data_IF_860028543985
#
_entry.id   IF_860028543985
#
_cell.length_a   1.000
_cell.length_b   1.000
_cell.length_c   1.000
_cell.angle_alpha   90.00
_cell.angle_beta   90.00
_cell.angle_gamma   90.00
#
_symmetry.space_group_name_H-M   'P 1'
#
loop_
_entity.id
_entity.type
_entity.pdbx_description
1 polymer ?
#
# COMPACT_ATOMS: atom_id res chain seq x y z
N UNK A 1 7.64 -12.45 -16.15
CA UNK A 1 7.15 -11.48 -15.11
C UNK A 1 6.56 -12.17 -13.68
N UNK A 2 5.67 -13.41 -13.36
CA UNK A 2 5.03 -13.86 -12.47
C UNK A 2 6.20 -14.72 -11.85
N UNK A 3 7.31 -15.63 -12.15
CA UNK A 3 8.21 -15.83 -11.49
C UNK A 3 9.31 -14.87 -10.77
N UNK A 4 9.35 -13.84 -11.23
CA UNK A 4 10.22 -12.62 -10.92
C UNK A 4 9.43 -12.09 -9.45
N UNK A 5 8.19 -12.31 -9.41
CA UNK A 5 7.41 -11.45 -8.13
C UNK A 5 7.10 -12.44 -6.73
N UNK A 6 7.25 -13.73 -6.85
CA UNK A 6 7.39 -14.85 -6.34
C UNK A 6 8.55 -13.89 -5.24
N UNK A 7 9.80 -14.17 -5.58
CA UNK A 7 10.84 -13.24 -4.54
C UNK A 7 11.15 -11.23 -4.59
N UNK A 8 10.31 -11.37 -5.26
CA UNK A 8 10.51 -9.17 -5.66
C UNK A 8 9.22 -8.92 -5.26
N UNK A 9 9.61 -7.61 -4.62
CA UNK A 9 8.72 -6.62 -4.81
C UNK A 9 8.57 -5.13 -5.21
N UNK A 10 7.87 -5.12 -6.01
CA UNK A 10 7.82 -4.25 -7.08
C UNK A 10 8.26 -2.74 -5.90
N UNK A 11 8.64 -1.93 -6.68
CA UNK A 11 8.35 -0.37 -6.22
C UNK A 11 7.08 -0.15 -6.11
N UNK A 12 7.21 0.94 -5.23
CA UNK A 12 5.81 1.32 -4.40
C UNK A 12 5.93 3.01 -3.73
N UNK A 13 5.14 3.35 -3.76
CA UNK A 13 4.46 4.32 -2.63
C UNK A 13 3.87 4.07 -1.32
N UNK A 14 4.20 4.69 -0.27
CA UNK A 14 3.44 4.52 0.94
C UNK A 14 3.25 5.42 1.61
N UNK A 15 2.21 5.77 1.97
CA UNK A 15 1.60 7.19 1.95
C UNK A 15 0.51 7.44 3.56
N UNK A 16 0.41 8.55 3.93
CA UNK A 16 -0.99 8.51 4.65
C UNK A 16 -1.29 10.28 4.99
N UNK A 17 -2.34 9.95 5.26
CA UNK A 17 -2.95 11.70 5.23
C UNK A 17 -2.56 12.12 7.03
N UNK A 18 -1.95 13.06 6.45
CA UNK A 18 -1.35 13.31 8.04
C UNK A 18 -2.43 14.40 9.20
N UNK A 19 -3.48 13.82 9.15
CA UNK A 19 -4.73 14.33 10.49
C UNK A 19 -4.12 13.39 11.83
N UNK A 20 -4.03 14.87 12.96
CA UNK A 20 -4.10 14.04 14.26
C UNK A 20 -5.10 13.01 14.38
N UNK A 21 -5.27 11.95 15.26
CA UNK A 21 -6.05 11.13 15.77
C UNK A 21 -6.33 10.13 16.46
N UNK A 22 -7.38 9.45 17.12
CA UNK A 22 -7.28 8.59 18.50
C UNK A 22 -6.38 7.19 18.12
N UNK A 23 -6.67 6.85 16.81
CA UNK A 23 -6.34 5.67 15.95
C UNK A 23 -4.74 5.92 15.71
N UNK A 24 -4.18 7.39 15.69
CA UNK A 24 -2.63 7.35 16.11
C UNK A 24 -2.09 7.86 17.16
N UNK A 25 -2.79 7.30 17.91
CA UNK A 25 -2.02 7.81 19.34
C UNK A 25 -0.17 7.14 19.59
N UNK A 26 0.35 7.46 18.62
CA UNK A 26 1.87 7.24 18.71
C UNK A 26 2.66 7.81 18.46
N UNK A 27 3.83 7.77 18.44
CA UNK A 27 5.17 8.57 18.06
C UNK A 27 5.45 8.87 16.33
N UNK A 28 5.54 9.64 15.91
CA UNK A 28 6.01 10.02 14.35
C UNK A 28 4.66 9.14 13.79
N UNK A 29 3.51 9.65 13.96
CA UNK A 29 2.25 9.57 13.22
C UNK A 29 1.64 9.71 11.85
N UNK A 30 2.94 10.87 11.78
CA UNK A 30 2.99 11.13 10.57
C UNK A 30 3.84 10.54 9.31
N UNK A 31 4.73 9.68 9.72
CA UNK A 31 5.72 8.98 9.12
C UNK A 31 4.92 7.97 8.62
N UNK A 32 4.74 7.17 7.19
CA UNK A 32 3.94 6.70 6.44
C UNK A 32 3.59 4.69 7.10
N UNK A 33 5.04 4.46 7.27
CA UNK A 33 5.64 2.90 7.55
C UNK A 33 5.16 2.72 8.89
N UNK A 34 5.11 3.73 9.63
CA UNK A 34 4.88 3.76 11.50
C UNK A 34 3.21 3.48 10.84
N UNK A 35 2.63 4.03 10.19
CA UNK A 35 0.79 4.20 10.23
C UNK A 35 0.64 3.42 9.56
N UNK A 36 1.19 3.01 8.58
CA UNK A 36 0.75 1.53 7.56
C UNK A 36 0.85 0.25 9.26
N UNK A 37 1.97 0.50 9.65
CA UNK A 37 2.57 -1.10 10.67
C UNK A 37 1.13 -0.60 11.63
N UNK A 38 1.08 -0.13 12.42
CA UNK A 38 0.15 0.31 13.47
C UNK A 38 -1.37 -0.14 13.07
N UNK A 39 -1.80 0.51 11.63
CA UNK A 39 -3.04 0.89 11.60
C UNK A 39 -3.55 -0.80 10.43
N UNK A 40 -2.52 -1.32 9.63
CA UNK A 40 -2.79 -2.52 8.86
C UNK A 40 -3.54 -3.54 8.89
N UNK A 41 -3.24 -4.21 10.59
CA UNK A 41 -4.20 -5.11 11.31
C UNK A 41 -6.24 -4.76 11.63
N UNK A 42 -6.30 -3.33 11.79
CA UNK A 42 -7.67 -3.16 11.81
C UNK A 42 -8.07 -3.14 10.49
N UNK A 43 -7.61 -2.23 9.65
CA UNK A 43 -7.48 -2.45 8.04
C UNK A 43 -7.95 -3.67 7.88
N UNK A 44 -7.42 -4.45 7.37
CA UNK A 44 -7.48 -6.13 7.45
C UNK A 44 -9.03 -6.38 7.83
N UNK A 45 -9.12 -6.31 9.56
CA UNK A 45 -10.64 -6.53 9.97
C UNK A 45 -11.56 -5.86 9.31
N UNK A 46 -11.59 -4.52 8.74
CA UNK A 46 -12.98 -4.17 8.26
C UNK A 46 -13.14 -4.54 6.65
N UNK A 47 -11.88 -4.59 6.02
CA UNK A 47 -12.09 -5.49 4.79
C UNK A 47 -12.63 -6.87 5.02
N UNK A 48 -12.02 -7.70 6.26
CA UNK A 48 -13.03 -8.84 6.16
C UNK A 48 -14.66 -8.94 6.59
N UNK A 49 -14.73 -7.98 7.45
CA UNK A 49 -16.21 -8.19 7.69
C UNK A 49 -16.54 -7.44 6.46
N UNK A 50 -16.46 -6.29 5.37
CA UNK A 50 -17.03 -6.19 4.89
C UNK A 50 -16.95 -7.15 3.34
N UNK A 51 -15.61 -8.41 3.12
CA UNK A 51 -16.34 -9.22 2.33
C UNK A 51 -16.88 -10.37 2.92
N UNK A 52 -17.61 -10.46 4.33
CA UNK A 52 -18.37 -11.19 4.89
C UNK A 52 -17.41 -12.44 5.01
N UNK A 53 -16.15 -12.40 5.15
CA UNK A 53 -15.46 -13.51 5.90
C UNK A 53 -15.31 -13.96 7.19
N UNK A 54 -16.60 -12.94 8.09
CA UNK A 54 -16.39 -13.22 9.58
C UNK A 54 -17.21 -13.98 9.89
N UNK A 55 -17.10 -15.15 10.27
CA UNK A 55 -18.15 -16.37 11.24
C UNK A 55 -17.76 -16.43 13.00
N UNK A 56 -19.16 -15.74 13.70
CA UNK A 56 -18.86 -16.04 15.03
C UNK A 56 -17.64 -15.05 15.58
N UNK A 57 -17.43 -13.88 15.21
CA UNK A 57 -16.36 -12.91 15.61
C UNK A 57 -14.76 -13.31 15.51
N UNK A 58 -14.69 -14.37 14.20
CA UNK A 58 -13.68 -15.22 13.69
C UNK A 58 -13.56 -15.17 12.26
N UNK A 59 -12.46 -14.43 11.56
CA UNK A 59 -12.16 -13.91 10.41
C UNK A 59 -11.16 -15.03 9.43
N UNK A 60 -11.26 -15.57 8.60
CA UNK A 60 -11.01 -16.65 7.37
C UNK A 60 -10.28 -15.84 6.71
N UNK A 61 -8.39 -16.23 6.55
CA UNK A 61 -8.22 -15.66 5.03
C UNK A 61 -9.07 -16.17 3.92
N UNK A 62 -9.04 -15.34 2.84
CA UNK A 62 -9.68 -15.29 2.04
C UNK A 62 -9.15 -16.22 0.62
N UNK A 63 -7.52 -16.77 0.85
CA UNK A 63 -7.12 -17.25 -0.29
C UNK A 63 -6.98 -18.95 0.22
N UNK A 64 -7.65 -19.28 1.68
CA UNK A 64 -7.23 -20.71 2.24
C UNK A 64 -8.60 -21.30 2.51
N UNK A 65 -9.40 -21.16 1.79
CA UNK A 65 -10.77 -22.04 1.82
C UNK A 65 -10.71 -23.05 0.64
N UNK A 66 -9.73 -23.73 1.10
CA UNK A 66 -9.40 -25.36 0.11
C UNK A 66 -9.21 -26.17 1.26
N UNK A 67 -9.24 -27.83 1.17
CA UNK A 67 -9.53 -28.78 2.37
C UNK A 67 -8.56 -29.05 3.59
N UNK A 68 -7.37 -28.40 3.55
CA UNK A 68 -5.98 -28.37 4.53
C UNK A 68 -6.31 -27.77 5.68
N UNK A 69 -7.86 -28.05 6.79
CA UNK A 69 -8.28 -27.16 7.63
C UNK A 69 -6.93 -27.29 8.49
N UNK A 70 -5.92 -27.72 8.91
CA UNK A 70 -4.71 -27.67 9.46
C UNK A 70 -3.74 -26.57 9.52
N UNK A 71 -3.92 -26.06 8.17
CA UNK A 71 -2.84 -24.66 7.74
C UNK A 71 -4.05 -23.74 7.28
N UNK A 72 -5.52 -23.88 7.75
CA UNK A 72 -5.95 -22.57 7.51
C UNK A 72 -5.83 -21.37 8.50
N UNK A 73 -5.70 -20.60 7.63
CA UNK A 73 -5.29 -19.13 8.86
C UNK A 73 -6.34 -18.08 8.90
N UNK A 74 -6.31 -17.48 10.42
CA UNK A 74 -7.69 -16.64 10.37
C UNK A 74 -6.59 -15.67 11.64
N UNK A 75 -8.10 -15.31 12.39
CA UNK A 75 -8.06 -14.09 13.61
C UNK A 75 -9.13 -13.85 14.16
N UNK A 76 -8.98 -13.87 15.53
CA UNK A 76 -10.15 -13.00 16.29
C UNK A 76 -10.41 -11.58 15.93
N UNK A 77 -11.93 -11.03 15.23
CA UNK A 77 -11.73 -9.69 15.58
C UNK A 77 -11.86 -9.00 16.77
N UNK A 78 -11.78 -9.34 18.11
CA UNK A 78 -12.08 -8.63 19.25
C UNK A 78 -10.42 -8.10 19.74
N UNK A 79 -9.17 -9.83 19.32
CA UNK A 79 -8.00 -9.87 19.62
C UNK A 79 -7.90 -9.02 18.86
N UNK A 80 -7.98 -7.94 17.49
CA UNK A 80 -6.79 -6.87 16.49
C UNK A 80 -7.40 -5.66 17.17
N UNK A 81 -8.85 -5.27 17.64
CA UNK A 81 -9.18 -4.24 17.82
C UNK A 81 -9.29 -3.56 19.13
N UNK A 82 -8.70 -4.69 20.11
CA UNK A 82 -8.78 -4.25 21.49
C UNK A 82 -7.96 -3.48 21.89
N UNK A 83 -7.00 -3.17 21.30
CA UNK A 83 -5.88 -2.13 21.50
C UNK A 83 -6.04 -0.69 21.23
N UNK A 84 -7.58 -0.62 20.02
CA UNK A 84 -8.79 0.87 19.78
C UNK A 84 -9.62 0.35 20.07
N UNK A 85 -10.11 -0.15 21.33
CA UNK A 85 -11.58 -0.40 21.61
C UNK A 85 -12.17 -1.04 21.68
N UNK A 86 -12.86 -0.48 20.44
CA UNK A 86 -14.10 -1.39 19.87
C UNK A 86 -14.47 -1.53 17.63
N UNK A 87 -14.75 -2.12 17.76
CA UNK A 87 -14.99 -1.91 16.09
C UNK A 87 -16.13 -0.51 15.57
N UNK A 88 -16.80 -0.55 16.89
CA UNK A 88 -17.89 1.18 17.13
C UNK A 88 -17.32 2.02 17.74
N UNK A 89 -15.67 2.19 18.59
CA UNK A 89 -14.96 2.98 18.89
C UNK A 89 -14.43 3.69 17.53
N UNK A 90 -14.02 2.78 16.48
CA UNK A 90 -12.89 2.88 15.17
C UNK A 90 -14.09 3.51 14.37
N UNK A 91 -15.28 2.92 14.54
CA UNK A 91 -15.95 3.56 13.06
C UNK A 91 -16.80 5.05 13.71
N UNK A 92 -16.99 5.15 14.65
CA UNK A 92 -17.24 6.34 15.43
C UNK A 92 -16.00 7.61 15.27
N UNK A 93 -14.78 7.07 15.43
CA UNK A 93 -13.42 7.91 14.84
C UNK A 93 -13.42 8.26 13.40
N UNK A 94 -14.06 7.23 12.25
CA UNK A 94 -13.79 7.26 11.26
C UNK A 94 -14.97 7.96 10.76
N UNK A 95 -16.06 8.04 11.01
CA UNK A 95 -17.68 8.50 10.57
C UNK A 95 -17.26 9.65 9.56
N UNK A 96 -17.01 10.85 10.17
CA UNK A 96 -16.72 11.98 9.95
C UNK A 96 -15.57 12.32 9.65
N UNK A 97 -14.94 12.07 9.87
CA UNK A 97 -13.35 12.04 8.87
C UNK A 97 -13.03 12.02 7.93
N UNK A 98 -12.12 13.25 7.59
CA UNK A 98 -11.73 13.99 6.16
C UNK A 98 -11.17 13.03 5.31
N UNK A 99 -9.96 12.70 6.18
CA UNK A 99 -8.82 11.52 5.90
C UNK A 99 -9.19 10.70 5.89
N UNK A 100 -10.65 9.87 5.94
CA UNK A 100 -10.98 8.71 5.37
C UNK A 100 -11.51 8.05 3.86
N UNK A 101 -9.97 8.48 3.81
CA UNK A 101 -10.07 8.28 1.87
C UNK A 101 -10.65 6.79 1.18
N UNK A 102 -10.87 5.85 2.11
CA UNK A 102 -11.27 4.43 1.67
C UNK A 102 -13.08 4.72 0.95
N UNK A 103 -13.14 6.10 1.61
CA UNK A 103 -15.17 6.29 2.02
C UNK A 103 -15.65 6.69 0.41
N UNK A 104 -14.69 7.26 -0.64
CA UNK A 104 -14.73 7.34 -1.80
C UNK A 104 -15.24 6.02 -2.76
N UNK A 105 -14.44 5.06 -2.40
CA UNK A 105 -14.74 3.29 -2.71
C UNK A 105 -15.63 2.69 -1.92
N UNK A 106 -15.48 2.67 -0.62
CA UNK A 106 -16.52 1.84 0.39
C UNK A 106 -17.03 2.99 1.40
N UNK A 107 -17.86 3.57 1.00
CA UNK A 107 -18.68 4.68 2.38
C UNK A 107 -18.71 4.60 3.49
N UNK A 108 -19.25 3.08 4.12
CA UNK A 108 -18.79 2.41 5.29
C UNK A 108 -17.84 1.85 5.84
N UNK A 109 -16.84 1.74 5.03
CA UNK A 109 -15.23 1.68 5.13
C UNK A 109 -14.45 2.39 6.31
N UNK A 110 -13.63 2.51 7.26
CA UNK A 110 -12.82 2.66 8.26
C UNK A 110 -11.60 2.74 8.00
N UNK A 111 -10.90 3.61 8.54
CA UNK A 111 -9.51 3.48 8.83
C UNK A 111 -8.93 3.74 7.22
N UNK A 112 -9.34 4.50 6.22
CA UNK A 112 -9.01 5.06 5.22
C UNK A 112 -7.77 6.27 4.86
N UNK A 113 -6.95 6.18 5.66
CA UNK A 113 -5.83 7.74 6.00
C UNK A 113 -4.82 7.39 5.86
N UNK A 114 -4.61 5.75 4.86
CA UNK A 114 -2.95 5.33 4.97
C UNK A 114 -3.13 3.90 3.62
N UNK A 115 -2.14 3.83 2.74
CA UNK A 115 -1.97 3.44 1.95
C UNK A 115 -0.74 2.69 1.28
N UNK A 116 -0.83 1.98 0.41
CA UNK A 116 0.36 1.79 -0.85
C UNK A 116 -0.19 1.67 -1.93
N UNK A 117 0.88 2.20 -2.85
CA UNK A 117 0.24 2.60 -4.39
C UNK A 117 1.34 1.56 -5.56
N UNK A 118 1.52 0.42 -5.22
CA UNK A 118 2.25 -0.63 -6.25
C UNK A 118 2.54 0.52 -7.29
N UNK A 119 3.76 0.20 -7.78
CA UNK A 119 3.55 0.83 -9.26
C UNK A 119 3.37 -0.49 -10.70
N UNK A 120 3.03 -1.00 -10.09
CA UNK A 120 2.78 -2.62 -11.45
C UNK A 120 0.89 -2.84 -11.05
N UNK A 121 0.22 -3.28 -11.98
CA UNK A 121 -0.92 -3.34 -11.72
C UNK A 121 -1.04 -5.06 -10.98
N UNK A 122 -0.94 -5.21 -9.34
CA UNK A 122 -0.88 -6.23 -8.35
C UNK A 122 -1.92 -5.71 -7.65
N UNK A 123 -2.32 -7.25 -6.87
CA UNK A 123 -3.00 -7.25 -6.19
C UNK A 123 -2.01 -7.79 -4.67
N UNK A 124 -1.67 -7.15 -3.43
CA UNK A 124 -1.12 -7.79 -2.61
C UNK A 124 -1.98 -8.54 -1.37
N UNK A 125 -1.57 -9.40 -1.32
CA UNK A 125 -2.40 -10.59 -0.41
C UNK A 125 -1.65 -10.21 0.62
N UNK A 126 -2.36 -10.01 2.30
CA UNK A 126 -1.98 -10.34 2.90
C UNK A 126 -1.02 -11.15 3.24
N UNK A 127 -1.96 -12.51 3.06
CA UNK A 127 -1.57 -14.29 3.15
C UNK A 127 -1.93 -14.84 2.49
N UNK A 128 -0.92 -14.39 1.08
CA UNK A 128 -0.81 -15.34 0.48
C UNK A 128 0.26 -14.98 -1.13
N UNK A 129 -0.38 -15.14 -1.96
CA UNK A 129 0.78 -15.10 -3.74
C UNK A 129 -0.21 -13.73 -4.14
N UNK A 130 0.83 -12.88 -4.28
CA UNK A 130 0.72 -11.35 -5.19
C UNK A 130 -0.46 -11.96 -6.44
N UNK A 131 -1.28 -11.24 -6.36
CA UNK A 131 -1.73 -11.63 -8.24
C UNK A 131 -1.41 -10.60 -8.92
N UNK A 132 -1.47 -11.31 -10.35
CA UNK A 132 -1.37 -10.19 -11.26
C UNK A 132 -2.54 -9.51 -12.19
N UNK A 133 -2.63 -8.17 -11.61
CA UNK A 133 -4.24 -7.62 -11.79
C UNK A 133 -3.80 -7.39 -13.58
N UNK A 134 -2.79 -6.99 -13.89
CA UNK A 134 -2.81 -6.42 -15.80
C UNK A 134 -0.94 -6.27 -15.50
N UNK A 135 -0.74 -5.75 -17.24
CA UNK A 135 0.83 -5.48 -17.55
C UNK A 135 0.77 -3.98 -16.87
N UNK A 136 0.16 -3.19 -16.88
CA UNK A 136 -0.24 -1.67 -16.61
C UNK A 136 1.46 -1.28 -15.85
N UNK A 137 2.50 -0.77 -16.37
CA UNK A 137 3.53 0.14 -14.93
C UNK A 137 3.20 1.45 -15.10
N UNK A 138 2.78 1.96 -13.84
CA UNK A 138 2.36 3.16 -13.99
C UNK A 138 3.40 4.11 -14.29
N UNK A 139 4.61 4.20 -14.02
CA UNK A 139 6.23 4.97 -14.76
C UNK A 139 5.94 4.84 -15.92
N UNK A 140 5.96 3.32 -17.25
CA UNK A 140 6.09 3.72 -18.41
C UNK A 140 4.79 4.45 -19.03
N UNK A 141 3.83 3.96 -18.29
CA UNK A 141 2.43 4.83 -18.74
C UNK A 141 2.28 6.44 -18.69
N UNK A 142 3.22 6.91 -17.77
CA UNK A 142 3.22 8.16 -17.17
C UNK A 142 4.21 8.73 -18.48
N UNK A 143 5.52 8.11 -18.56
CA UNK A 143 6.57 8.41 -19.72
C UNK A 143 5.69 8.32 -20.92
N UNK A 144 4.69 7.77 -21.74
CA UNK A 144 4.27 7.73 -22.53
C UNK A 144 2.90 8.99 -22.97
N UNK A 145 2.02 8.78 -21.31
CA UNK A 145 1.45 10.10 -21.24
C UNK A 145 1.15 11.89 -21.66
N UNK A 146 3.34 11.72 -21.07
CA UNK A 146 3.72 12.93 -20.90
C UNK A 146 4.32 13.31 -22.39
N UNK A 147 4.82 12.12 -23.25
CA UNK A 147 4.90 12.65 -24.42
C UNK A 147 3.82 12.93 -25.30
N UNK A 148 2.57 12.73 -25.08
CA UNK A 148 0.96 13.22 -25.73
C UNK A 148 0.85 14.24 -25.38
N UNK A 149 0.76 14.49 -23.69
CA UNK A 149 0.19 15.76 -23.39
C UNK A 149 1.74 16.67 -22.57
N UNK A 150 1.97 17.54 -23.57
CA UNK A 150 3.04 18.89 -23.71
C UNK A 150 2.68 19.61 -22.62
N UNK A 151 1.30 20.02 -22.41
CA UNK A 151 0.96 20.88 -20.96
C UNK A 151 1.19 20.41 -19.99
N UNK A 152 0.27 19.44 -19.60
CA UNK A 152 0.89 18.02 -18.26
C UNK A 152 2.59 18.42 -18.10
N UNK A 153 3.13 18.37 -19.08
CA UNK A 153 4.81 17.62 -18.85
C UNK A 153 4.86 19.33 -18.23
N UNK A 154 4.91 20.19 -19.13
CA UNK A 154 5.39 21.48 -18.94
C UNK A 154 5.34 21.86 -17.34
N UNK A 155 3.66 21.58 -16.66
CA UNK A 155 3.32 21.71 -15.29
C UNK A 155 4.03 20.58 -14.56
N UNK A 156 4.19 19.50 -14.89
CA UNK A 156 5.81 18.80 -13.65
C UNK A 156 7.06 19.24 -13.55
N UNK A 157 7.63 19.67 -15.09
CA UNK A 157 8.54 20.39 -14.91
C UNK A 157 8.52 21.68 -14.14
N UNK A 158 7.63 22.28 -13.76
CA UNK A 158 7.62 23.69 -13.01
C UNK A 158 7.75 23.34 -11.71
N UNK A 159 6.68 22.34 -11.43
CA UNK A 159 6.65 21.90 -9.92
C UNK A 159 7.49 20.88 -9.46
N UNK A 160 8.50 20.26 -9.92
CA UNK A 160 8.94 18.81 -9.56
C UNK A 160 10.37 19.12 -10.46
N UNK A 161 11.22 18.31 -9.63
CA UNK A 161 12.53 17.81 -9.61
C UNK A 161 12.67 16.98 -11.12
N UNK A 162 13.29 17.81 -12.60
CA UNK A 162 13.53 17.29 -13.55
C UNK A 162 14.03 15.74 -13.16
N UNK A 163 13.70 14.39 -13.94
CA UNK A 163 13.91 13.20 -13.25
C UNK A 163 13.85 12.34 -14.74
N UNK A 164 14.77 11.46 -15.35
CA UNK A 164 14.43 10.49 -16.50
C UNK A 164 14.59 9.52 -15.62
N UNK A 165 13.15 8.31 -15.23
CA UNK A 165 11.97 8.53 -15.74
C UNK A 165 11.28 9.42 -14.69
N UNK A 166 10.39 10.07 -15.41
CA UNK A 166 10.00 11.46 -15.03
C UNK A 166 8.86 10.92 -13.19
N UNK A 167 8.49 9.75 -13.45
CA UNK A 167 8.37 9.36 -12.02
C UNK A 167 8.92 9.23 -10.48
N UNK A 168 9.96 9.29 -10.60
CA UNK A 168 10.87 9.48 -9.17
C UNK A 168 10.82 11.08 -9.03
N UNK A 169 10.99 12.13 -10.15
CA UNK A 169 10.88 13.53 -9.49
C UNK A 169 9.73 13.74 -9.04
N UNK A 170 8.24 13.21 -9.48
CA UNK A 170 7.01 13.56 -9.02
C UNK A 170 6.69 12.92 -7.35
N UNK A 171 7.39 12.45 -7.47
CA UNK A 171 7.80 11.49 -5.56
C UNK A 171 8.92 12.18 -4.72
N UNK A 172 9.71 12.31 -5.29
CA UNK A 172 11.01 13.28 -4.26
C UNK A 172 9.68 14.26 -2.97
N UNK A 173 9.06 15.43 -3.43
CA UNK A 173 8.67 15.59 -1.87
C UNK A 173 8.11 14.64 -1.20
N UNK A 174 8.36 14.61 -0.08
CA UNK A 174 7.80 13.93 0.92
C UNK A 174 6.48 14.41 1.62
N UNK A 175 6.39 15.50 1.93
CA UNK A 175 5.16 16.54 1.93
C UNK A 175 5.12 17.77 0.90
N UNK A 176 4.28 17.21 0.09
CA UNK A 176 3.98 17.99 -1.18
C UNK A 176 3.53 19.19 -1.11
N UNK A 177 3.25 20.57 -1.64
CA UNK A 177 2.76 21.77 -1.44
C UNK A 177 1.50 21.60 -1.96
N UNK A 178 0.22 22.10 -1.90
CA UNK A 178 -0.60 22.12 -2.16
C UNK A 178 -0.69 22.21 -3.90
N UNK A 179 0.01 22.86 -4.33
CA UNK A 179 0.03 23.54 -6.08
C UNK A 179 0.34 21.82 -6.35
N UNK A 180 1.97 21.54 -5.59
CA UNK A 180 2.06 19.50 -6.22
C UNK A 180 1.35 18.87 -6.05
N UNK A 181 0.41 18.96 -5.39
CA UNK A 181 -0.29 17.55 -4.94
C UNK A 181 -1.48 18.12 -6.09
N UNK A 182 -2.08 19.07 -6.53
CA UNK A 182 -2.76 19.24 -7.51
C UNK A 182 -2.28 18.61 -8.89
N UNK A 183 -1.17 18.71 -9.21
CA UNK A 183 -0.36 18.36 -10.43
C UNK A 183 -0.31 16.61 -10.17
N UNK A 184 0.50 16.44 -9.06
CA UNK A 184 0.33 14.38 -8.64
C UNK A 184 -1.29 14.10 -8.93
N UNK A 185 -2.49 15.16 -8.56
CA UNK A 185 -3.65 13.76 -8.31
C UNK A 185 -4.02 14.31 -10.02
N UNK A 186 -3.54 15.45 -10.93
CA UNK A 186 -3.81 15.47 -12.32
C UNK A 186 -3.07 14.08 -13.22
N UNK A 187 -2.02 13.81 -12.85
CA UNK A 187 -1.21 12.93 -13.18
C UNK A 187 -1.89 11.90 -13.06
N UNK A 188 -2.69 11.38 -11.87
CA UNK A 188 -2.91 10.06 -11.49
C UNK A 188 -4.42 9.79 -12.24
N UNK A 189 -5.26 10.83 -12.21
CA UNK A 189 -6.04 10.83 -13.11
C UNK A 189 -6.25 10.73 -14.61
N UNK A 190 -5.15 11.34 -14.96
CA UNK A 190 -5.09 10.94 -16.37
C UNK A 190 -4.44 9.53 -16.48
N UNK A 191 -3.64 9.10 -15.25
CA UNK A 191 -2.60 7.45 -15.18
C UNK A 191 -4.28 6.60 -15.16
N UNK A 192 -4.78 6.92 -14.44
CA UNK A 192 -5.85 5.86 -14.19
C UNK A 192 -7.00 5.78 -15.59
N UNK A 193 -7.41 6.74 -16.30
CA UNK A 193 -8.26 7.31 -17.27
C UNK A 193 -7.45 6.53 -18.62
N UNK A 194 -5.84 6.12 -18.61
CA UNK A 194 -5.30 5.73 -20.07
C UNK A 194 -4.91 4.22 -19.73
N UNK A 195 -4.92 4.01 -18.56
CA UNK A 195 -5.15 2.04 -17.96
C UNK A 195 -5.70 2.05 -18.82
N UNK A 196 -5.49 0.23 -19.59
CA UNK A 196 -6.16 -0.52 -20.21
C UNK A 196 -6.38 -1.51 -20.21
N UNK A 197 -5.73 -2.36 -18.82
CA UNK A 197 -6.01 -3.33 -18.33
C UNK A 197 -7.46 -3.91 -17.76
N UNK A 198 -8.13 -4.45 -18.17
CA UNK A 198 -9.56 -5.00 -17.75
C UNK A 198 -9.50 -4.53 -16.03
N UNK A 199 -8.77 -4.72 -15.31
CA UNK A 199 -8.89 -4.53 -14.00
C UNK A 199 -8.05 -3.46 -13.51
N UNK A 200 -8.65 -2.67 -13.03
CA UNK A 200 -7.69 -1.19 -12.10
C UNK A 200 -7.67 -1.58 -11.12
N UNK A 201 -5.93 -1.52 -10.62
CA UNK A 201 -5.35 -2.01 -9.15
C UNK A 201 -6.50 -1.11 -7.92
N UNK A 202 -7.23 -1.62 -7.27
CA UNK A 202 -8.04 -0.95 -5.98
C UNK A 202 -7.04 0.24 -4.98
N UNK A 203 -5.76 -0.04 -5.07
CA UNK A 203 -4.83 0.41 -4.45
C UNK A 203 -4.42 1.75 -5.31
N UNK A 204 -4.54 2.16 -6.47
CA UNK A 204 -4.52 3.42 -7.38
C UNK A 204 -5.57 3.83 -7.13
N UNK A 205 -6.74 3.54 -7.17
CA UNK A 205 -8.07 4.32 -6.88
C UNK A 205 -7.98 4.81 -5.66
N UNK A 206 -7.34 4.04 -4.64
CA UNK A 206 -7.32 4.66 -3.16
C UNK A 206 -6.31 5.94 -2.84
N UNK A 207 -5.17 5.51 -3.52
CA UNK A 207 -3.96 6.75 -3.27
C UNK A 207 -4.60 7.79 -4.30
N UNK A 208 -5.13 7.71 -4.87
CA UNK A 208 -5.60 9.06 -5.89
C UNK A 208 -7.08 10.11 -5.13
N UNK A 209 -7.64 8.72 -4.36
CA UNK A 209 -8.90 9.85 -3.70
C UNK A 209 -8.29 10.25 -2.55
N UNK A 210 -7.28 9.82 -1.94
CA UNK A 210 -6.15 9.94 -0.95
C UNK A 210 -5.54 11.38 -1.70
N UNK A 211 -5.12 11.50 -2.33
CA UNK A 211 -4.85 13.20 -3.09
C UNK A 211 -6.20 13.97 -3.03
N UNK A 212 -6.89 13.42 -4.04
CA UNK A 212 -8.07 14.07 -4.25
C UNK A 212 -8.60 15.03 -2.77
N UNK A 213 -8.71 13.98 -1.40
CA UNK A 213 -8.94 15.06 -0.69
C UNK A 213 -7.96 15.37 0.32
N UNK A 214 -7.00 14.96 -0.30
CA UNK A 214 -6.19 15.95 0.46
C UNK A 214 -5.45 17.67 -0.28
N UNK A 215 -5.81 17.53 -1.64
CA UNK A 215 -6.19 18.82 -2.05
C UNK A 215 -7.37 19.75 -1.97
N UNK A 216 -8.54 18.58 -1.52
CA UNK A 216 -9.98 19.29 -1.48
C UNK A 216 -10.37 20.04 -0.22
N UNK A 217 -9.65 19.32 1.28
CA UNK A 217 -9.39 19.78 2.32
C UNK A 217 -8.43 20.21 2.70
N UNK A 218 -7.13 20.46 2.09
CA UNK A 218 -5.71 21.34 2.47
C UNK A 218 -5.10 20.26 3.57
N UNK A 219 -5.64 18.96 3.53
CA UNK A 219 -4.91 17.68 4.24
C UNK A 219 -3.48 17.52 4.13
N UNK A 220 -2.17 17.81 4.90
CA UNK A 220 -1.11 17.36 4.42
C UNK A 220 -1.23 15.46 4.09
N UNK A 221 -0.83 15.42 3.06
CA UNK A 221 -0.24 13.80 2.66
C UNK A 221 0.77 13.66 2.87
N UNK A 222 1.54 12.83 3.57
CA UNK A 222 2.76 11.96 3.54
C UNK A 222 3.29 11.16 2.64
N UNK A 223 4.33 11.17 1.63
CA UNK A 223 4.15 10.16 0.74
C UNK A 223 6.06 10.06 0.46
N UNK A 224 6.23 8.41 0.63
CA UNK A 224 7.69 7.77 0.58
C UNK A 224 7.53 7.35 -0.50
N UNK A 225 8.58 7.29 -1.61
CA UNK A 225 8.58 6.13 -2.92
C UNK A 225 9.80 5.36 -1.91
N UNK A 226 9.14 3.72 -2.15
CA UNK A 226 9.78 2.91 -1.42
C UNK A 226 10.57 1.96 -2.81
N UNK A 227 11.46 1.80 -2.91
CA UNK A 227 12.62 0.79 -3.86
C UNK A 227 11.82 -0.48 -4.34
N UNK A 228 11.74 -1.02 -5.53
CA UNK A 228 11.78 -2.51 -5.19
C UNK A 228 12.72 -3.44 -4.84
N UNK A 229 12.54 -4.33 -4.43
CA UNK A 229 13.64 -4.85 -3.26
C UNK A 229 12.87 -6.68 -3.45
N UNK A 230 13.65 -7.01 -2.60
CA UNK A 230 13.74 -8.81 -2.97
C UNK A 230 13.24 -9.51 -1.46
N UNK A 231 12.54 -10.36 -1.33
CA UNK A 231 12.26 -10.81 -0.40
C UNK A 231 12.53 -12.26 -0.06
N UNK A 232 13.22 -12.83 1.00
CA UNK A 232 13.00 -14.33 1.01
C UNK A 232 11.98 -14.70 2.46
N UNK A 233 11.52 -15.63 2.61
CA UNK A 233 10.47 -16.62 3.95
C UNK A 233 10.93 -15.30 4.59
N UNK A 234 11.93 -14.54 5.35
CA UNK A 234 11.86 -13.69 6.21
C UNK A 234 12.26 -12.61 6.50
N UNK A 235 13.13 -12.06 5.19
CA UNK A 235 13.89 -10.79 4.88
C UNK A 235 13.57 -10.49 3.87
N UNK A 236 12.97 -8.76 3.85
CA UNK A 236 12.93 -8.26 2.70
C UNK A 236 14.15 -7.36 2.36
N UNK A 237 14.54 -7.31 1.88
CA UNK A 237 16.32 -6.62 1.19
C UNK A 237 15.50 -5.44 -0.01
N UNK A 238 16.57 -4.55 0.90
CA UNK A 238 16.33 -3.07 -0.35
C UNK A 238 17.73 -3.08 -0.93
N UNK A 239 17.87 -2.51 -2.14
CA UNK A 239 19.09 -2.46 -2.72
C UNK A 239 19.89 -0.88 -2.57
N UNK A 240 21.18 -0.81 -2.90
CA UNK A 240 21.17 0.65 -2.79
C UNK A 240 20.39 1.35 -3.49
N UNK A 241 20.23 2.42 -3.14
CA UNK A 241 19.03 3.71 -3.64
C UNK A 241 20.00 5.11 -3.80
N UNK A 242 19.31 5.84 -4.66
CA UNK A 242 19.50 7.65 -4.61
C UNK A 242 18.81 7.71 -3.20
N UNK A 243 19.43 8.75 -1.96
CA UNK A 243 18.57 9.37 -0.90
C UNK A 243 17.98 9.92 -1.04
N UNK A 244 17.53 10.86 -2.49
CA UNK A 244 16.56 11.96 -2.49
C UNK A 244 15.75 11.18 -3.53
N UNK A 245 16.09 10.43 -4.72
CA UNK A 245 14.63 10.13 -5.90
C UNK A 245 14.69 8.52 -5.08
N UNK A 246 14.98 7.58 -4.51
CA UNK A 246 14.86 6.14 -4.30
C UNK A 246 15.12 5.54 -5.73
N UNK A 247 15.56 5.97 -6.58
CA UNK A 247 16.00 5.03 -8.33
C UNK A 247 17.00 4.34 -7.73
N UNK A 248 17.19 2.90 -8.32
CA UNK A 248 17.85 1.78 -7.86
C UNK A 248 19.58 2.17 -8.50
N UNK A 249 20.46 2.26 -7.18
CA UNK A 249 22.04 2.65 -7.75
C UNK A 249 22.80 1.23 -8.19
N UNK A 250 22.64 1.90 -9.69
CA UNK A 250 23.73 0.34 -9.88
C UNK A 250 25.18 0.18 -9.55
N UNK A 251 25.40 -0.75 -8.73
CA UNK A 251 26.60 -1.40 -8.53
C UNK A 251 27.87 -1.20 -8.84
N UNK A 252 27.89 -2.12 -10.34
CA UNK A 252 29.18 -1.94 -11.27
C UNK A 252 29.14 -0.42 -12.07
N UNK A 253 28.75 0.82 -11.41
CA UNK A 253 29.38 1.85 -11.51
C UNK A 253 30.35 2.53 -10.46
N UNK A 254 30.39 2.00 -9.62
CA UNK A 254 30.76 2.64 -8.27
C UNK A 254 31.95 3.29 -8.34
N UNK A 255 32.81 3.38 -9.21
CA UNK A 255 34.00 3.53 -9.52
C UNK A 255 34.01 4.86 -9.82
N UNK A 256 32.87 5.58 -10.29
CA UNK A 256 33.02 6.53 -11.62
C UNK A 256 31.92 7.55 -11.67
N UNK A 257 30.64 6.96 -10.73
CA UNK A 257 29.56 7.99 -10.75
C UNK A 257 29.72 8.67 -9.61
N UNK A 258 30.21 10.12 -9.44
CA UNK A 258 29.62 11.38 -8.38
C UNK A 258 28.36 11.88 -7.88
N UNK A 259 27.09 11.50 -8.85
CA UNK A 259 25.80 11.81 -8.96
C UNK A 259 25.49 10.44 -9.41
N UNK A 260 23.86 11.04 -8.70
CA UNK A 260 22.39 9.95 -9.31
C UNK A 260 22.24 10.64 -10.78
N UNK A 261 22.13 8.97 -11.66
CA UNK A 261 21.47 9.48 -13.03
C UNK A 261 20.48 9.34 -13.33
N UNK A 262 19.73 9.62 -12.14
CA UNK A 262 18.12 9.70 -12.20
C UNK A 262 17.67 10.98 -12.13
N UNK A 263 18.18 11.88 -10.93
CA UNK A 263 17.43 12.95 -10.33
C UNK A 263 19.26 14.09 -10.33
N UNK A 264 20.50 13.81 -10.84
CA UNK A 264 21.49 14.46 -10.82
C UNK A 264 22.21 14.38 -8.84
N UNK A 265 21.45 14.37 -8.15
CA UNK A 265 21.84 13.91 -6.50
C UNK A 265 23.09 13.66 -6.59
N UNK A 266 24.28 14.82 -6.26
CA UNK A 266 25.70 14.61 -5.72
C UNK A 266 25.65 13.88 -4.30
N UNK A 267 26.40 13.22 -4.24
CA UNK A 267 26.50 12.21 -2.40
C UNK A 267 26.52 10.90 -2.57
N UNK A 268 26.49 10.33 -1.80
CA UNK A 268 26.54 8.61 -1.78
C UNK A 268 24.86 8.29 -1.74
N UNK A 269 24.86 7.02 -2.13
CA UNK A 269 23.62 6.47 -2.15
C UNK A 269 23.09 5.77 -0.35
N UNK A 270 21.67 5.54 -0.01
CA UNK A 270 21.69 4.52 1.23
C UNK A 270 21.82 3.43 0.33
N UNK A 271 22.87 2.76 1.67
CA UNK A 271 23.44 1.58 1.64
C UNK A 271 22.03 0.83 1.69
N UNK A 272 22.86 -0.63 1.01
CA UNK A 272 21.22 -1.59 1.61
C UNK A 272 21.01 -2.01 2.70
N UNK A 273 19.26 -2.28 2.72
CA UNK A 273 18.77 -2.10 3.76
C UNK A 273 18.29 -3.55 4.24
N UNK A 274 18.24 -4.24 4.77
CA UNK A 274 18.03 -5.47 5.46
C UNK A 274 16.48 -5.44 6.74
N UNK A 275 15.48 -5.98 6.39
CA UNK A 275 14.09 -5.61 7.37
C UNK A 275 13.51 -6.86 6.88
N UNK A 276 12.85 -7.34 8.09
CA UNK A 276 11.77 -8.17 7.60
C UNK A 276 11.00 -8.06 6.67
N UNK A 277 9.87 -9.01 6.25
CA UNK A 277 9.50 -9.21 5.25
C UNK A 277 7.74 -8.69 6.20
N UNK A 278 7.27 -8.29 5.23
CA UNK A 278 5.60 -7.63 5.69
C UNK A 278 5.39 -9.38 6.40
N UNK A 279 4.83 -8.96 7.62
CA UNK A 279 4.37 -11.00 8.46
C UNK A 279 2.90 -10.79 8.10
N UNK A 280 2.08 -11.69 8.38
CA UNK A 280 1.28 -12.15 7.94
C UNK A 280 0.14 -11.66 9.03
N UNK A 281 0.53 -10.68 10.12
CA UNK A 281 -0.48 -10.35 10.71
C UNK A 281 -1.51 -10.11 10.28
N UNK A 282 -3.01 -9.85 10.61
CA UNK A 282 -3.21 -10.28 11.90
C UNK A 282 -3.31 -11.66 11.90
N UNK A 283 -2.96 -12.78 10.82
CA UNK A 283 -3.33 -13.87 10.32
C UNK A 283 -2.62 -14.88 11.41
N UNK A 284 -2.89 -15.92 12.10
CA UNK A 284 -2.32 -16.89 12.58
C UNK A 284 -3.55 -18.32 12.09
N UNK A 285 -2.71 -19.78 12.55
CA UNK A 285 -3.15 -20.88 12.29
C UNK A 285 -4.31 -20.80 13.03
N UNK A 286 -5.59 -21.19 12.69
CA UNK A 286 -6.97 -21.57 13.64
C UNK A 286 -6.93 -21.95 14.55
N UNK A 287 -6.01 -23.55 14.87
CA UNK A 287 -5.97 -24.38 15.89
C UNK A 287 -5.00 -23.72 16.96
N UNK A 288 -4.29 -22.98 16.37
CA UNK A 288 -3.72 -21.80 17.58
C UNK A 288 -4.10 -21.53 18.41
N UNK A 289 -5.72 -20.85 17.89
CA UNK A 289 -6.24 -20.41 18.71
C UNK A 289 -7.41 -21.26 19.35
N UNK A 290 -7.71 -21.58 18.83
CA UNK A 290 -9.47 -22.45 18.61
C UNK A 290 -8.99 -24.00 19.25
N UNK A 291 -7.96 -24.80 18.97
CA UNK A 291 -7.93 -25.63 19.33
C UNK A 291 -7.74 -27.04 18.34
N UNK A 292 -7.42 -27.92 18.01
CA UNK A 292 -7.43 -28.37 16.21
C UNK A 292 -9.31 -28.96 16.20
N UNK A 293 -10.14 -29.56 17.41
CA UNK A 293 -10.81 -29.83 16.83
C UNK A 293 -12.03 -29.01 16.70
N UNK A 294 -11.72 -27.59 17.49
CA UNK A 294 -12.70 -26.32 17.17
C UNK A 294 -12.66 -26.12 15.93
N UNK A 295 -11.54 -25.77 15.51
CA UNK A 295 -10.64 -25.36 14.32
C UNK A 295 -11.57 -25.88 13.32
N UNK A 296 -11.91 -27.59 13.10
CA UNK A 296 -12.02 -28.10 12.34
C UNK A 296 -13.97 -28.22 12.29
N UNK A 297 -14.77 -27.86 13.25
CA UNK A 297 -15.86 -27.71 13.35
C UNK A 297 -16.49 -25.87 13.08
N UNK A 298 -15.63 -25.35 13.31
CA UNK A 298 -16.55 -24.01 12.99
C UNK A 298 -15.50 -23.92 11.54
N UNK A 299 -14.38 -24.62 11.00
CA UNK A 299 -14.70 -24.47 9.41
C UNK A 299 -15.58 -25.53 9.00
N UNK A 300 -16.13 -26.29 9.31
CA UNK A 300 -17.25 -27.13 8.51
C UNK A 300 -18.25 -25.85 8.97
N UNK A 301 -19.12 -25.02 9.49
CA UNK A 301 -20.11 -24.30 9.97
C UNK A 301 -19.47 -23.22 8.97
N UNK A 302 -18.13 -22.85 8.86
CA UNK A 302 -18.11 -21.84 7.64
C UNK A 302 -18.10 -21.72 6.46
N UNK A 303 -17.65 -23.22 6.25
CA UNK A 303 -18.08 -23.55 4.58
C UNK A 303 -19.56 -24.01 4.36
N UNK A 304 -20.09 -24.55 5.36
CA UNK A 304 -21.67 -24.63 4.97
C UNK A 304 -22.23 -22.80 4.93
N UNK A 305 -22.09 -22.24 5.56
CA UNK A 305 -22.40 -20.96 4.98
C UNK A 305 -22.32 -20.23 3.89
N UNK A 306 -20.60 -20.59 3.46
CA UNK A 306 -20.35 -19.65 2.07
C UNK A 306 -20.57 -20.65 1.12
N UNK A 307 -21.78 -21.80 0.90
CA UNK A 307 -22.53 -22.60 0.23
C UNK A 307 -21.20 -23.17 -0.69
N UNK A 308 -20.33 -23.86 0.72
CA UNK A 308 -19.30 -24.95 -0.15
C UNK A 308 -19.14 -26.38 0.69
#
# INVERSE_FOLDING_TARGET
>A
MVEQLKSSTPEFLRWTLAVACKLKDFSQWKNPDRVERHLRAVRVCETAIREGRVLDGICVAAEQCGDDSANTLGFRIADVVESFGSLEAIAETCEQCAANAIKELHPTANVGCFGLLPITNIHLHPVGKTTVLGATNLQQLLDKVLSDNLELSSRIAKCFVATQPAWYGLWIPDSPSLQQRQVQLEVLDTLLVSATDAQVNSAWKLFTAALRISVKHDIEIRIELCPAGVRDNVNWTVPEHCCRCHAPWKPDLRKSMPSCQTCNYQGHPNKRHQGFVQGKRPYWKLSQFLGEQQAALFLEQYRQREGR
#
